data_IF_152544785367
#
_entry.id   IF_152544785367
#
_cell.length_a   1.000
_cell.length_b   1.000
_cell.length_c   1.000
_cell.angle_alpha   90.00
_cell.angle_beta   90.00
_cell.angle_gamma   90.00
#
_symmetry.space_group_name_H-M   'P 1'
#
loop_
_entity.id
_entity.type
_entity.pdbx_description
1 polymer ?
#
# COMPACT_ATOMS: atom_id res chain seq x y z
N UNK A 1 13.85 7.89 16.88
CA UNK A 1 15.05 6.61 16.12
C UNK A 1 15.11 5.35 16.95
N UNK A 2 14.56 4.06 16.13
CA UNK A 2 14.29 3.30 17.01
C UNK A 2 15.56 2.69 18.00
N UNK A 3 15.35 1.68 18.84
CA UNK A 3 16.49 1.41 19.61
C UNK A 3 17.41 0.51 18.95
N UNK A 4 16.84 -0.25 18.20
CA UNK A 4 17.30 -1.69 17.14
C UNK A 4 16.53 -1.33 15.71
N UNK A 5 17.45 -2.04 15.32
CA UNK A 5 17.10 -2.52 13.76
C UNK A 5 15.63 -2.99 13.36
N UNK A 6 14.56 -2.46 12.26
CA UNK A 6 13.31 -3.18 12.14
C UNK A 6 13.84 -4.00 11.18
N UNK A 7 13.26 -5.62 11.60
CA UNK A 7 13.46 -6.28 10.86
C UNK A 7 12.25 -6.50 9.38
N UNK A 8 12.54 -6.93 8.00
CA UNK A 8 11.79 -6.36 7.34
C UNK A 8 11.13 -4.95 7.21
N UNK A 9 11.94 -3.82 7.40
CA UNK A 9 11.32 -2.73 7.65
C UNK A 9 10.51 -1.95 6.34
N UNK A 10 9.31 -1.84 6.36
CA UNK A 10 8.53 -2.00 5.47
C UNK A 10 8.67 -0.17 5.19
N UNK A 11 7.62 0.54 6.13
CA UNK A 11 7.98 2.11 6.30
C UNK A 11 7.73 2.33 7.49
N UNK A 12 7.98 3.34 7.83
CA UNK A 12 6.99 4.43 9.06
C UNK A 12 6.07 4.99 8.84
N UNK A 13 4.82 4.71 9.71
CA UNK A 13 3.79 5.09 9.42
C UNK A 13 3.50 6.28 10.47
N UNK A 14 2.98 7.37 10.35
CA UNK A 14 2.54 8.26 11.27
C UNK A 14 1.35 8.13 11.59
N UNK A 15 0.61 7.71 11.26
CA UNK A 15 -0.77 7.26 12.04
C UNK A 15 -1.11 6.67 12.87
N UNK A 16 0.01 5.39 12.83
CA UNK A 16 0.26 4.84 13.67
C UNK A 16 1.37 4.41 14.94
N UNK A 17 2.23 5.69 14.60
CA UNK A 17 3.16 6.27 15.17
C UNK A 17 4.11 5.15 15.68
N UNK A 18 4.50 4.11 14.01
CA UNK A 18 5.21 2.41 14.85
C UNK A 18 5.61 2.27 13.39
N UNK A 19 7.09 1.72 13.34
CA UNK A 19 7.28 1.00 11.85
C UNK A 19 6.46 -0.22 11.69
N UNK A 20 6.09 -0.16 10.64
CA UNK A 20 5.57 -0.85 9.76
C UNK A 20 7.11 -2.42 9.43
N UNK A 21 6.83 -3.41 9.74
CA UNK A 21 7.46 -4.44 8.98
C UNK A 21 7.62 -6.06 9.63
N UNK A 22 8.24 -6.73 9.78
CA UNK A 22 7.94 -8.31 9.95
C UNK A 22 7.19 -8.23 11.18
N UNK A 23 7.07 -8.14 11.99
CA UNK A 23 5.81 -8.95 12.62
C UNK A 23 4.47 -8.23 12.53
N UNK A 24 4.40 -6.94 11.96
CA UNK A 24 2.92 -6.53 11.98
C UNK A 24 2.37 -5.65 10.51
N UNK A 25 3.56 -6.30 9.17
CA UNK A 25 3.02 -5.83 8.05
C UNK A 25 1.54 -6.69 7.71
N UNK A 26 1.44 -7.40 7.97
CA UNK A 26 0.18 -8.51 7.90
C UNK A 26 -1.25 -7.21 8.63
N UNK A 27 -1.16 -7.24 9.63
CA UNK A 27 -2.29 -6.49 10.45
C UNK A 27 -2.16 -5.41 10.11
N UNK A 28 -0.98 -4.35 9.76
CA UNK A 28 -1.15 -3.47 8.55
C UNK A 28 -2.17 -3.23 7.71
N UNK A 29 -1.74 -4.49 6.97
CA UNK A 29 -2.25 -4.63 5.26
C UNK A 29 -3.84 -4.73 5.98
N UNK A 30 -4.13 -5.81 6.57
CA UNK A 30 -5.24 -6.28 7.15
C UNK A 30 -6.19 -5.08 7.50
N UNK A 31 -5.83 -4.45 8.52
CA UNK A 31 -6.52 -3.16 8.79
C UNK A 31 -6.46 -2.04 7.94
N UNK A 32 -5.75 -2.10 7.05
CA UNK A 32 -6.40 -1.36 5.33
C UNK A 32 -7.33 -1.72 4.75
N UNK A 33 -7.83 -3.20 4.55
CA UNK A 33 -8.85 -3.98 4.15
C UNK A 33 -9.76 -3.55 4.63
N UNK A 34 -9.91 -3.44 6.12
CA UNK A 34 -11.29 -3.33 7.00
C UNK A 34 -11.51 -1.75 7.26
N UNK A 35 -10.19 -1.03 6.94
CA UNK A 35 -11.08 0.89 6.50
C UNK A 35 -11.78 0.23 5.50
N UNK A 36 -10.94 0.00 4.59
CA UNK A 36 -11.75 0.25 2.71
C UNK A 36 -12.88 -0.42 2.72
N UNK A 37 -13.45 -1.41 3.56
CA UNK A 37 -14.28 -2.23 3.71
C UNK A 37 -15.84 -1.74 4.56
N UNK A 38 -15.35 -0.96 5.41
CA UNK A 38 -16.26 0.05 6.36
C UNK A 38 -16.64 1.05 5.99
N UNK A 39 -15.34 1.65 4.91
CA UNK A 39 -15.62 3.14 4.55
C UNK A 39 -16.71 2.68 3.17
N UNK A 40 -16.48 1.76 2.43
CA UNK A 40 -17.82 1.64 1.56
C UNK A 40 -18.89 0.78 1.41
N UNK A 41 -19.14 0.03 2.44
CA UNK A 41 -20.20 -0.19 4.13
C UNK A 41 -20.86 1.34 3.91
N UNK A 42 -20.43 1.53 4.99
CA UNK A 42 -20.94 2.98 4.92
C UNK A 42 -21.33 3.86 4.00
N UNK A 43 -20.36 4.24 2.40
CA UNK A 43 -20.75 5.03 1.65
C UNK A 43 -22.51 4.14 1.33
N UNK A 44 -22.49 3.34 0.95
CA UNK A 44 -23.21 1.97 0.46
C UNK A 44 -24.83 2.00 1.23
N UNK A 45 -24.55 1.99 2.47
CA UNK A 45 -25.71 2.46 3.89
C UNK A 45 -26.31 4.01 3.61
N UNK A 46 -25.18 5.07 3.94
CA UNK A 46 -25.60 6.24 3.91
C UNK A 46 -26.26 6.61 2.15
N UNK A 47 -25.95 6.15 1.38
CA UNK A 47 -26.49 6.81 0.10
C UNK A 47 -28.33 5.64 0.10
N UNK A 48 -28.73 4.56 0.55
CA UNK A 48 -29.46 4.19 1.03
C UNK A 48 -30.42 4.54 1.87
N UNK A 49 -30.12 5.28 3.15
CA UNK A 49 -30.58 5.98 3.77
C UNK A 49 -31.07 7.33 3.38
N UNK A 50 -30.15 7.95 2.91
CA UNK A 50 -30.63 9.47 2.19
C UNK A 50 -31.44 9.39 1.17
N UNK A 51 -31.75 8.20 0.03
CA UNK A 51 -32.99 8.14 -0.56
C UNK A 51 -34.09 7.24 -0.24
N UNK A 52 -33.87 6.73 1.11
CA UNK A 52 -35.30 6.76 1.89
C UNK A 52 -36.04 7.42 2.48
N UNK A 53 -35.18 8.89 3.10
CA UNK A 53 -35.49 9.65 4.10
C UNK A 53 -36.20 11.23 3.29
N UNK A 54 -35.34 10.88 1.66
CA UNK A 54 -35.93 12.32 0.94
C UNK A 54 -37.31 13.14 1.05
N UNK A 55 -38.05 12.17 1.82
CA UNK A 55 -39.49 13.54 1.62
C UNK A 55 -39.78 13.01 3.32
N UNK A 56 -38.89 12.89 4.14
CA UNK A 56 -39.71 12.44 5.64
C UNK A 56 -39.74 13.70 6.35
N UNK A 57 -38.62 14.53 6.26
CA UNK A 57 -38.42 15.72 6.66
C UNK A 57 -37.93 15.86 8.14
N UNK A 58 -36.80 14.97 8.29
CA UNK A 58 -35.55 14.64 9.54
C UNK A 58 -34.68 15.53 9.08
N UNK A 59 -34.83 16.77 9.35
CA UNK A 59 -33.55 17.34 9.23
C UNK A 59 -31.98 17.32 9.84
N UNK A 60 -31.97 16.75 11.09
CA UNK A 60 -31.37 16.48 11.67
C UNK A 60 -30.57 15.30 11.88
N UNK A 61 -31.80 13.87 11.08
CA UNK A 61 -31.18 12.67 10.59
C UNK A 61 -30.60 12.89 9.28
N UNK A 62 -30.53 13.77 8.76
CA UNK A 62 -30.41 13.93 6.97
C UNK A 62 -29.06 13.99 7.15
N UNK A 63 -28.71 15.49 7.89
CA UNK A 63 -27.52 15.98 8.36
C UNK A 63 -26.62 15.09 8.75
N UNK A 64 -26.80 14.33 9.59
CA UNK A 64 -25.79 13.23 10.46
C UNK A 64 -25.70 12.27 8.92
N UNK A 65 -26.87 11.57 8.82
CA UNK A 65 -26.30 10.50 7.46
C UNK A 65 -25.31 11.86 6.30
N UNK A 66 -25.52 12.65 5.78
CA UNK A 66 -24.69 13.37 4.62
C UNK A 66 -23.21 13.43 5.46
N UNK A 67 -22.67 13.76 6.90
CA UNK A 67 -21.66 13.78 7.80
C UNK A 67 -20.94 12.65 7.39
N UNK A 68 -22.06 11.66 7.71
CA UNK A 68 -21.29 9.96 7.89
C UNK A 68 -20.96 9.87 6.73
N UNK A 69 -21.66 10.53 5.35
CA UNK A 69 -21.21 9.82 4.06
C UNK A 69 -20.04 10.52 3.89
N UNK A 70 -20.02 11.68 4.03
CA UNK A 70 -18.26 12.59 3.84
C UNK A 70 -17.49 12.19 4.46
N UNK A 71 -17.37 11.59 5.47
CA UNK A 71 -16.73 10.88 6.21
C UNK A 71 -16.01 9.60 5.60
N UNK A 72 -17.38 8.94 5.22
CA UNK A 72 -16.66 7.63 4.54
C UNK A 72 -16.28 7.57 3.22
N UNK A 73 -16.25 8.67 2.41
CA UNK A 73 -16.06 9.33 0.96
C UNK A 73 -14.47 9.32 1.52
N UNK A 74 -14.28 10.43 2.85
CA UNK A 74 -13.00 10.97 2.97
C UNK A 74 -11.91 9.86 3.21
N UNK A 75 -12.40 8.62 4.06
CA UNK A 75 -12.18 7.80 4.75
C UNK A 75 -11.45 6.98 3.69
N UNK A 76 -12.01 5.85 2.23
CA UNK A 76 -12.17 5.90 1.04
C UNK A 76 -10.57 6.27 0.60
N UNK A 77 -10.90 7.72 0.05
CA UNK A 77 -10.35 8.45 -0.52
C UNK A 77 -8.64 8.52 0.08
N UNK A 78 -8.27 7.97 1.26
CA UNK A 78 -7.00 8.14 1.65
C UNK A 78 -6.34 6.63 2.02
N UNK A 79 -7.65 5.76 2.30
CA UNK A 79 -7.37 4.33 3.11
C UNK A 79 -6.82 3.21 1.81
N UNK A 80 -8.05 3.90 0.36
CA UNK A 80 -7.80 3.00 -0.67
C UNK A 80 -6.80 3.27 -1.60
N UNK A 81 -5.71 4.23 -1.87
CA UNK A 81 -4.76 4.47 -2.41
C UNK A 81 -3.63 3.37 -1.72
N UNK A 82 -3.94 3.91 -0.56
CA UNK A 82 -2.39 2.68 0.40
C UNK A 82 -3.01 1.72 0.20
N UNK A 83 -3.97 1.02 0.13
CA UNK A 83 -4.26 -0.44 0.25
C UNK A 83 -3.69 -0.74 -1.03
N UNK A 84 -4.07 -0.54 -2.47
CA UNK A 84 -4.05 -0.58 -3.80
C UNK A 84 -2.12 -0.49 -3.82
N UNK A 85 -1.51 0.43 -3.22
CA UNK A 85 -0.01 0.44 -3.35
C UNK A 85 0.17 -0.53 -2.69
N UNK A 86 -0.30 -1.32 -1.44
CA UNK A 86 0.27 -2.35 -0.45
C UNK A 86 0.00 -3.69 -1.21
N UNK A 87 -1.25 -3.75 -1.89
CA UNK A 87 -1.58 -4.85 -2.82
C UNK A 87 -0.49 -5.29 -3.82
N UNK A 88 -0.39 -3.90 -4.49
CA UNK A 88 0.97 -4.33 -5.56
C UNK A 88 2.15 -4.86 -4.70
N UNK A 89 2.53 -4.16 -3.82
CA UNK A 89 4.11 -4.76 -3.21
C UNK A 89 4.00 -6.06 -2.84
N UNK A 90 3.12 -6.44 -2.03
CA UNK A 90 2.71 -7.59 -1.35
C UNK A 90 3.04 -8.73 -3.07
N UNK A 91 1.48 -8.35 -3.78
CA UNK A 91 1.92 -9.18 -5.06
C UNK A 91 3.69 -9.34 -5.99
N UNK A 92 4.71 -8.44 -5.37
CA UNK A 92 5.40 -8.79 -6.29
C UNK A 92 6.91 -9.00 -5.03
N UNK A 93 6.52 -9.35 -3.74
CA UNK A 93 6.84 -9.32 -2.56
C UNK A 93 8.24 -8.34 -2.15
N UNK A 94 7.14 -6.95 -2.21
CA UNK A 94 8.85 -5.70 -2.74
C UNK A 94 8.08 -4.82 -1.03
N UNK A 95 9.07 -4.34 -0.32
CA UNK A 95 9.02 -3.22 1.07
C UNK A 95 8.50 -2.40 0.30
N UNK A 96 8.01 -1.37 0.94
CA UNK A 96 7.98 0.36 1.14
C UNK A 96 9.05 1.00 0.82
N UNK A 97 9.68 0.22 1.25
CA UNK A 97 11.18 0.89 1.61
C UNK A 97 12.12 0.57 0.52
N UNK A 98 11.90 -0.49 -0.07
CA UNK A 98 12.47 -0.87 -1.23
C UNK A 98 12.00 -0.03 -3.02
N UNK A 99 10.39 -0.23 -2.77
CA UNK A 99 10.05 1.02 -3.81
C UNK A 99 10.31 2.12 -3.63
N UNK A 100 10.51 2.98 -2.29
CA UNK A 100 10.57 4.15 -2.25
C UNK A 100 12.13 4.25 -3.29
N UNK A 101 13.27 3.43 -2.71
CA UNK A 101 14.38 3.62 -3.33
C UNK A 101 14.88 3.23 -4.53
N UNK A 102 13.31 2.87 -5.13
CA UNK A 102 13.59 2.13 -6.52
C UNK A 102 14.38 0.93 -6.95
N UNK A 103 14.95 0.14 -5.98
CA UNK A 103 15.87 -0.78 -5.69
C UNK A 103 15.63 -2.10 -7.22
N UNK A 104 14.09 -2.15 -7.18
CA UNK A 104 13.53 -2.91 -8.69
C UNK A 104 12.91 -2.63 -9.91
N UNK A 105 13.36 -1.11 -9.76
CA UNK A 105 12.67 -0.34 -11.14
C UNK A 105 13.95 0.18 -12.24
N UNK A 106 13.87 0.03 -13.52
CA UNK A 106 14.23 0.78 -14.89
C UNK A 106 13.34 1.54 -15.08
N UNK A 107 14.92 2.29 -15.91
CA UNK A 107 14.27 3.36 -16.95
C UNK A 107 14.80 3.39 -18.53
N UNK A 108 13.73 3.39 -19.65
CA UNK A 108 13.94 3.25 -20.86
C UNK A 108 15.04 4.44 -21.45
N UNK A 109 16.73 4.32 -21.35
CA UNK A 109 17.38 5.14 -21.65
C UNK A 109 17.50 5.63 -22.88
N UNK A 110 16.97 6.56 -23.59
CA UNK A 110 17.27 7.51 -24.86
C UNK A 110 18.50 7.34 -25.68
N UNK A 111 19.49 7.35 -24.76
CA UNK A 111 20.91 7.42 -25.63
C UNK A 111 21.20 5.80 -26.07
N UNK A 112 20.56 4.69 -25.40
CA UNK A 112 21.41 3.36 -25.38
C UNK A 112 20.42 2.15 -26.08
N UNK A 113 19.13 2.76 -25.98
CA UNK A 113 17.87 1.05 -26.30
C UNK A 113 17.73 0.33 -25.46
N UNK A 114 18.59 0.84 -24.14
CA UNK A 114 18.43 -0.67 -22.99
C UNK A 114 17.65 0.03 -21.90
N UNK A 115 17.50 -0.94 -21.33
CA UNK A 115 16.93 -0.51 -19.30
C UNK A 115 17.65 -0.30 -18.63
N UNK A 116 17.76 0.97 -18.41
CA UNK A 116 19.37 1.08 -17.11
C UNK A 116 18.68 0.89 -15.64
N UNK A 117 18.95 0.84 -14.56
CA UNK A 117 18.68 0.82 -13.67
C UNK A 117 18.01 2.50 -13.01
N UNK A 118 17.16 2.18 -12.25
CA UNK A 118 16.61 4.16 -11.72
C UNK A 118 18.02 4.19 -10.87
N UNK A 119 18.41 3.30 -9.76
CA UNK A 119 19.15 4.15 -8.87
C UNK A 119 21.38 4.20 -9.84
N UNK A 120 20.94 3.96 -11.27
CA UNK A 120 22.44 3.87 -12.21
C UNK A 120 22.10 5.37 -12.77
N UNK A 121 20.51 6.14 -12.97
CA UNK A 121 21.24 7.52 -13.80
C UNK A 121 21.49 8.58 -12.54
N UNK A 122 21.78 9.45 -13.65
CA UNK A 122 22.25 10.80 -13.34
C UNK A 122 20.97 11.42 -12.54
N UNK A 123 21.06 12.58 -11.99
CA UNK A 123 20.03 13.66 -11.24
C UNK A 123 19.30 14.17 -12.60
N UNK A 124 19.41 14.82 -13.43
CA UNK A 124 19.08 15.11 -14.67
C UNK A 124 18.49 14.10 -15.55
N UNK A 125 18.73 12.38 -15.64
CA UNK A 125 18.25 11.77 -16.30
C UNK A 125 16.90 11.00 -15.37
N UNK A 126 17.53 10.64 -14.36
CA UNK A 126 16.01 10.59 -13.68
C UNK A 126 15.44 11.42 -13.08
N UNK A 127 15.47 12.86 -13.37
CA UNK A 127 13.84 13.57 -13.08
C UNK A 127 13.29 13.79 -14.38
N UNK A 128 14.34 13.71 -15.55
CA UNK A 128 13.79 13.45 -16.89
C UNK A 128 12.81 12.20 -17.09
N UNK A 129 13.20 11.65 -16.09
CA UNK A 129 12.83 9.84 -16.49
C UNK A 129 11.56 9.76 -15.75
N UNK A 130 11.10 10.46 -14.43
CA UNK A 130 10.68 10.05 -13.14
C UNK A 130 9.52 9.64 -13.41
N UNK A 131 8.65 9.40 -14.41
CA UNK A 131 7.17 9.23 -14.88
C UNK A 131 7.11 8.13 -15.56
N UNK A 132 8.14 7.42 -16.06
CA UNK A 132 8.87 6.99 -16.86
C UNK A 132 9.44 4.72 -16.23
N UNK A 133 9.16 4.99 -15.05
CA UNK A 133 10.25 4.18 -14.17
C UNK A 133 8.90 2.71 -14.27
N UNK A 134 9.60 1.61 -14.87
CA UNK A 134 9.11 0.33 -14.58
C UNK A 134 9.75 -0.60 -13.51
N UNK A 135 8.70 -1.18 -12.77
CA UNK A 135 9.30 -2.52 -12.40
C UNK A 135 9.92 -3.84 -12.94
N UNK A 136 11.32 -4.05 -13.03
CA UNK A 136 11.48 -5.47 -13.48
C UNK A 136 11.82 -6.47 -12.38
N UNK A 137 10.84 -7.35 -12.35
CA UNK A 137 11.10 -8.66 -11.96
C UNK A 137 12.33 -9.21 -11.78
N UNK A 138 12.96 -9.49 -13.00
CA UNK A 138 14.52 -10.06 -12.75
C UNK A 138 14.98 -9.50 -11.93
N UNK A 139 14.83 -8.51 -11.04
CA UNK A 139 16.33 -7.57 -10.16
C UNK A 139 15.47 -7.84 -8.82
N UNK A 140 14.04 -8.42 -8.59
CA UNK A 140 13.80 -8.90 -7.13
C UNK A 140 13.97 -10.56 -7.22
N UNK A 141 14.61 -10.94 -6.51
CA UNK A 141 15.26 -12.49 -6.32
C UNK A 141 13.87 -12.81 -5.78
N UNK A 142 13.41 -12.11 -4.77
CA UNK A 142 12.09 -12.76 -3.90
C UNK A 142 10.46 -12.49 -4.81
N UNK A 143 10.87 -12.02 -5.92
CA UNK A 143 8.96 -11.87 -6.55
C UNK A 143 9.20 -13.38 -7.53
N UNK A 144 8.48 -14.12 -7.13
CA UNK A 144 7.40 -15.60 -7.52
C UNK A 144 6.49 -15.73 -8.67
N UNK A 145 6.08 -14.53 -8.93
CA UNK A 145 4.84 -13.76 -9.23
C UNK A 145 3.80 -13.84 -8.23
N UNK A 146 2.11 -12.99 -8.79
CA UNK A 146 1.72 -12.45 -7.97
C UNK A 146 0.77 -13.79 -7.10
N UNK A 147 0.20 -15.08 -7.59
CA UNK A 147 -0.66 -15.65 -7.01
C UNK A 147 0.48 -16.58 -5.48
N UNK A 148 1.73 -16.77 -6.11
CA UNK A 148 2.74 -17.35 -5.31
C UNK A 148 3.29 -16.56 -3.87
N UNK A 149 3.43 -15.21 -4.25
CA UNK A 149 4.23 -13.94 -3.27
C UNK A 149 2.76 -13.76 -2.61
N UNK A 150 1.57 -13.13 -2.64
CA UNK A 150 0.32 -13.15 -1.81
C UNK A 150 0.25 -14.56 -0.95
N UNK A 151 0.16 -15.67 -1.25
CA UNK A 151 0.21 -16.57 -0.88
C UNK A 151 0.63 -17.05 0.18
N UNK A 152 2.45 -16.39 -0.20
CA UNK A 152 3.37 -16.83 0.96
C UNK A 152 3.33 -15.52 2.07
N UNK A 153 2.67 -14.48 1.53
CA UNK A 153 2.35 -13.07 2.24
C UNK A 153 1.03 -14.02 3.80
N UNK A 154 0.26 -14.57 3.34
CA UNK A 154 -1.03 -15.09 4.11
C UNK A 154 -0.93 -16.02 4.67
N UNK A 155 -0.47 -17.05 4.33
CA UNK A 155 -0.14 -18.37 4.52
C UNK A 155 1.21 -19.09 4.82
N UNK A 156 1.79 -18.21 4.74
CA UNK A 156 3.39 -18.99 5.07
C UNK A 156 3.76 -18.34 6.31
N UNK A 157 4.25 -18.83 7.23
CA UNK A 157 5.23 -18.21 8.48
C UNK A 157 6.56 -17.70 7.70
N UNK A 158 6.94 -16.11 8.30
CA UNK A 158 7.48 -15.30 7.52
C UNK A 158 8.78 -15.56 8.19
N UNK A 159 9.19 -16.52 9.26
CA UNK A 159 10.34 -16.87 9.87
C UNK A 159 10.30 -18.33 10.26
N UNK A 160 11.14 -18.71 10.35
CA UNK A 160 11.69 -20.16 10.80
C UNK A 160 11.83 -20.01 12.32
N UNK A 161 11.41 -20.66 13.12
CA UNK A 161 11.54 -20.74 14.77
C UNK A 161 12.63 -20.47 14.74
N UNK A 162 13.66 -20.61 14.04
CA UNK A 162 15.29 -20.87 14.68
C UNK A 162 15.44 -19.14 14.12
N UNK A 163 15.17 -18.65 12.82
CA UNK A 163 15.52 -17.48 12.43
C UNK A 163 14.84 -16.36 13.35
N UNK A 164 16.30 -15.28 13.58
CA UNK A 164 16.30 -14.24 13.76
C UNK A 164 16.25 -12.80 13.11
N UNK A 165 15.61 -12.68 12.10
CA UNK A 165 14.83 -12.22 10.93
C UNK A 165 16.08 -11.70 9.71
N UNK A 166 16.69 -13.13 9.42
CA UNK A 166 17.20 -13.19 8.32
C UNK A 166 16.60 -13.85 6.97
N UNK A 167 15.28 -12.79 6.86
CA UNK A 167 14.81 -12.22 5.73
C UNK A 167 14.84 -10.76 4.82
#
# INVERSE_FOLDING_TARGET
QFKRPVRRYDHYCRWLGNCIGLLNHREFVAMLVCLVLIGGLGVLVDVALTVSMVNRGFWDTELAIIAHLAYSVALLALAGPILRIHTGLVSRNELAAEWKKNDFYVAKSAKHGDSVPVNDLSDEEFNALFDEFVYDQKRNAFDRGWPRNCFAFWCIPRWAPEQLGEF
#
